data_IF_020056945835
#
_entry.id   IF_020056945835
#
_cell.length_a   1.000
_cell.length_b   1.000
_cell.length_c   1.000
_cell.angle_alpha   90.00
_cell.angle_beta   90.00
_cell.angle_gamma   90.00
#
_symmetry.space_group_name_H-M   'P 1'
#
loop_
_entity.id
_entity.type
_entity.pdbx_description
1 polymer ?
#
# COMPACT_ATOMS: atom_id res chain seq x y z
N UNK A 1 52.67 0.21 53.67
CA UNK A 1 51.39 0.09 52.97
C UNK A 1 50.15 0.18 53.79
N UNK A 2 49.40 1.78 53.34
CA UNK A 2 48.42 2.09 53.94
C UNK A 2 47.07 1.24 53.31
N UNK A 3 46.18 0.87 54.17
CA UNK A 3 45.00 0.38 53.60
C UNK A 3 43.97 1.15 52.98
N UNK A 4 43.37 1.64 52.03
CA UNK A 4 42.16 2.35 51.56
C UNK A 4 41.14 1.47 51.79
N UNK A 5 40.41 2.35 53.27
CA UNK A 5 39.19 1.87 53.08
C UNK A 5 38.22 2.71 52.64
N UNK A 6 37.82 1.92 51.47
CA UNK A 6 36.51 2.32 51.08
C UNK A 6 35.58 2.69 51.78
N UNK A 7 35.04 3.81 51.99
CA UNK A 7 34.00 4.45 52.30
C UNK A 7 32.93 4.62 51.28
N UNK A 8 32.11 3.36 51.79
CA UNK A 8 31.13 3.37 50.69
C UNK A 8 30.10 4.56 51.18
N UNK A 9 29.80 5.78 50.46
CA UNK A 9 28.84 6.43 49.91
C UNK A 9 27.50 5.94 50.30
N UNK A 10 26.79 6.02 51.53
CA UNK A 10 25.28 5.97 51.45
C UNK A 10 24.73 6.61 50.36
N UNK A 11 24.88 5.84 49.42
CA UNK A 11 23.61 6.42 48.17
C UNK A 11 22.11 6.36 49.14
N UNK A 12 21.74 8.09 49.02
CA UNK A 12 20.51 7.67 49.44
C UNK A 12 19.12 7.45 48.24
N UNK A 13 19.25 5.76 48.11
CA UNK A 13 18.46 5.42 47.57
C UNK A 13 17.08 5.49 48.21
N UNK A 14 16.56 6.56 48.01
CA UNK A 14 15.27 6.86 48.54
C UNK A 14 14.99 6.78 46.66
N UNK A 15 14.24 5.40 46.56
CA UNK A 15 13.82 5.00 45.52
C UNK A 15 12.74 6.82 45.59
N UNK A 16 12.64 7.29 44.50
CA UNK A 16 12.01 8.19 44.92
C UNK A 16 10.04 7.96 45.17
N UNK A 17 9.87 8.09 46.00
CA UNK A 17 8.40 7.83 46.40
C UNK A 17 7.07 8.29 45.17
N UNK A 18 6.91 7.13 44.76
CA UNK A 18 5.72 7.73 43.64
C UNK A 18 4.91 8.49 44.67
N UNK A 19 4.45 9.67 44.13
CA UNK A 19 3.23 10.41 44.20
C UNK A 19 2.13 9.36 44.28
N UNK A 20 1.66 9.85 45.23
CA UNK A 20 0.02 8.79 45.15
C UNK A 20 -0.54 9.26 44.27
N UNK A 21 -1.44 8.02 43.97
CA UNK A 21 -1.78 8.58 42.45
C UNK A 21 -3.09 9.88 42.89
N UNK A 22 -3.22 10.74 42.00
CA UNK A 22 -4.25 12.24 42.61
C UNK A 22 -5.54 10.83 42.31
N UNK A 23 -6.60 10.70 43.39
CA UNK A 23 -7.35 10.31 43.47
C UNK A 23 -8.56 11.62 43.03
N UNK A 24 -9.08 11.23 41.84
CA UNK A 24 -10.05 12.22 41.11
C UNK A 24 -11.24 11.04 40.96
N UNK A 25 -12.23 11.71 41.14
CA UNK A 25 -13.63 11.43 41.07
C UNK A 25 -13.83 10.54 40.23
N UNK A 26 -15.17 9.53 40.78
CA UNK A 26 -15.54 8.39 39.73
C UNK A 26 -15.87 8.93 38.34
N UNK A 27 -16.82 10.01 38.19
CA UNK A 27 -16.74 10.31 37.20
C UNK A 27 -16.08 11.50 36.78
N UNK A 28 -14.94 11.75 36.78
CA UNK A 28 -13.82 12.72 36.25
C UNK A 28 -13.05 12.01 35.08
N UNK A 29 -13.27 12.54 34.25
CA UNK A 29 -12.54 11.77 32.83
C UNK A 29 -11.36 11.33 33.19
N UNK A 30 -10.05 11.65 33.69
CA UNK A 30 -9.13 10.52 34.13
C UNK A 30 -8.97 9.35 34.48
N UNK A 31 -10.47 9.50 35.58
CA UNK A 31 -10.88 7.98 35.88
C UNK A 31 -11.01 7.21 34.78
N UNK A 32 -11.81 7.59 33.92
CA UNK A 32 -12.54 6.59 32.93
C UNK A 32 -11.64 5.63 31.96
N UNK A 33 -11.88 4.65 31.56
CA UNK A 33 -11.34 3.21 30.96
C UNK A 33 -10.17 4.11 29.83
N UNK A 34 -9.75 3.74 29.37
CA UNK A 34 -8.53 4.15 27.89
C UNK A 34 -9.55 4.26 26.97
N UNK A 35 -10.07 2.96 26.65
CA UNK A 35 -11.48 2.77 25.59
C UNK A 35 -11.96 4.14 25.04
N UNK A 36 -12.66 4.38 26.58
CA UNK A 36 -13.74 5.77 26.85
C UNK A 36 -12.82 7.23 26.23
N UNK A 37 -11.64 7.22 26.95
CA UNK A 37 -10.68 8.54 26.94
C UNK A 37 -10.38 8.37 25.54
N UNK A 38 -10.21 7.42 24.79
CA UNK A 38 -9.70 7.58 23.42
C UNK A 38 -11.11 7.83 22.64
N UNK A 39 -11.85 7.68 22.56
CA UNK A 39 -13.15 7.54 21.98
C UNK A 39 -13.69 9.13 22.31
N UNK A 40 -13.26 9.60 23.37
CA UNK A 40 -13.42 11.25 23.55
C UNK A 40 -12.73 11.93 22.99
N UNK A 41 -11.05 11.49 23.15
CA UNK A 41 -10.44 12.49 22.45
C UNK A 41 -10.36 12.73 20.97
N UNK A 42 -10.76 11.31 20.11
CA UNK A 42 -10.97 11.29 18.86
C UNK A 42 -12.58 11.85 18.29
N UNK A 43 -13.24 11.99 19.14
CA UNK A 43 -14.28 12.97 18.80
C UNK A 43 -13.74 14.71 18.17
N UNK A 44 -12.71 15.06 19.19
CA UNK A 44 -12.28 16.23 19.12
C UNK A 44 -11.23 16.30 17.99
N UNK A 45 -10.42 15.06 17.63
CA UNK A 45 -9.48 15.42 16.57
C UNK A 45 -9.48 14.96 15.24
N UNK A 46 -10.12 16.85 14.66
CA UNK A 46 -9.87 17.25 13.71
C UNK A 46 -8.38 17.42 13.08
N UNK A 47 -7.54 17.91 13.72
CA UNK A 47 -6.16 18.64 12.89
C UNK A 47 -5.11 18.39 13.50
N UNK A 48 -5.11 17.37 15.11
CA UNK A 48 -3.93 17.16 15.70
C UNK A 48 -3.44 18.84 17.10
N UNK A 49 -3.91 19.93 16.45
CA UNK A 49 -3.72 20.92 16.84
C UNK A 49 -4.92 20.75 18.26
N UNK A 50 -5.96 20.15 17.58
CA UNK A 50 -7.38 20.30 18.73
C UNK A 50 -6.84 19.47 20.00
N UNK A 51 -6.12 18.87 19.71
CA UNK A 51 -5.60 17.57 21.20
C UNK A 51 -4.43 18.35 21.78
N UNK A 52 -4.13 19.47 21.76
CA UNK A 52 -2.73 20.03 22.19
C UNK A 52 -2.87 20.36 23.71
N UNK A 53 -4.31 21.09 23.83
CA UNK A 53 -4.73 22.32 24.86
C UNK A 53 -5.18 20.42 25.91
N UNK A 54 -5.85 19.53 25.33
CA UNK A 54 -6.10 18.34 26.12
C UNK A 54 -4.71 17.65 26.83
N UNK A 55 -3.97 17.28 26.06
CA UNK A 55 -2.39 16.62 26.47
C UNK A 55 -1.62 17.91 27.26
N UNK A 56 -2.22 19.20 27.45
CA UNK A 56 -1.46 19.99 28.73
C UNK A 56 -2.14 19.98 30.02
N UNK A 57 -3.19 19.28 29.83
CA UNK A 57 -4.20 19.12 31.04
C UNK A 57 -3.88 18.13 32.14
N UNK A 58 -2.99 17.34 32.14
CA UNK A 58 -1.98 16.36 32.68
C UNK A 58 -1.57 14.78 32.38
N UNK A 59 -0.40 14.71 32.84
CA UNK A 59 0.69 13.74 32.55
C UNK A 59 -0.37 12.49 31.41
N UNK A 60 -1.21 11.78 31.91
CA UNK A 60 -1.89 10.82 31.36
C UNK A 60 -2.37 11.21 30.05
N UNK A 61 -2.89 12.54 30.64
CA UNK A 61 -3.65 12.52 28.63
C UNK A 61 -2.69 13.10 27.81
N UNK A 62 -1.32 13.89 28.61
CA UNK A 62 -0.58 13.67 27.63
C UNK A 62 0.35 12.09 26.63
N UNK A 63 0.33 11.49 27.52
CA UNK A 63 0.86 10.26 27.32
C UNK A 63 0.02 9.28 26.33
N UNK A 64 -1.50 9.52 26.14
CA UNK A 64 -2.51 9.20 25.74
C UNK A 64 -2.34 9.37 24.44
N UNK A 65 -2.30 11.09 24.25
CA UNK A 65 -2.28 12.01 22.89
C UNK A 65 -1.04 11.43 22.16
N UNK A 66 0.07 11.55 22.97
CA UNK A 66 1.08 11.34 22.17
C UNK A 66 1.61 9.87 21.40
N UNK A 67 0.78 9.23 22.11
CA UNK A 67 0.94 7.79 21.75
C UNK A 67 0.14 7.14 20.37
N UNK A 68 -1.37 7.71 21.03
CA UNK A 68 -2.19 7.07 19.87
C UNK A 68 -2.68 8.21 19.01
N UNK A 69 -2.28 9.65 18.90
CA UNK A 69 -2.84 10.41 17.72
C UNK A 69 -1.23 11.15 17.22
N UNK A 70 -0.40 11.53 18.27
CA UNK A 70 0.65 12.85 17.48
C UNK A 70 1.58 11.85 16.87
N UNK A 71 2.34 11.17 17.41
CA UNK A 71 2.99 10.08 16.88
C UNK A 71 2.84 9.01 16.05
N UNK A 72 1.72 8.66 16.16
CA UNK A 72 1.78 7.83 15.29
C UNK A 72 1.51 7.54 14.12
N UNK A 73 1.87 8.77 13.00
CA UNK A 73 1.76 9.20 11.82
C UNK A 73 2.13 10.39 11.58
N UNK A 74 3.47 10.22 10.74
CA UNK A 74 4.07 11.51 10.64
C UNK A 74 4.39 11.53 9.44
N UNK A 75 4.42 13.01 8.85
CA UNK A 75 4.19 13.78 7.46
C UNK A 75 5.74 14.78 7.61
N UNK A 76 6.61 14.59 6.81
CA UNK A 76 7.90 15.52 6.43
C UNK A 76 7.98 15.76 5.30
N UNK A 77 7.10 17.26 5.66
CA UNK A 77 7.24 17.88 3.72
C UNK A 77 8.74 18.53 3.33
N UNK A 78 9.55 18.10 4.53
CA UNK A 78 11.00 18.92 4.12
C UNK A 78 11.46 18.37 4.79
N UNK A 79 12.72 18.33 4.25
CA UNK A 79 13.96 17.58 5.10
C UNK A 79 14.86 17.63 6.22
N UNK A 80 14.64 19.55 6.21
CA UNK A 80 15.15 19.74 7.95
C UNK A 80 13.68 19.91 8.52
N UNK A 81 12.05 19.73 8.59
CA UNK A 81 11.39 19.05 9.17
C UNK A 81 11.53 17.47 10.02
N UNK A 82 11.83 16.38 8.79
CA UNK A 82 12.79 14.81 9.54
C UNK A 82 14.23 15.38 10.04
N UNK A 83 15.12 16.18 10.31
CA UNK A 83 16.00 16.55 10.91
C UNK A 83 15.90 17.39 12.54
N UNK A 84 14.80 17.83 12.30
CA UNK A 84 14.43 18.46 13.80
C UNK A 84 13.56 17.72 14.17
N UNK A 85 12.95 16.86 14.13
CA UNK A 85 12.57 15.70 14.59
C UNK A 85 13.56 14.28 15.19
N UNK A 86 14.60 14.11 14.55
CA UNK A 86 15.79 13.44 14.46
C UNK A 86 16.43 13.99 15.44
N UNK A 87 16.62 15.61 15.65
CA UNK A 87 17.67 15.92 16.55
C UNK A 87 16.87 15.53 17.71
N UNK A 88 15.95 15.66 17.89
CA UNK A 88 15.05 15.79 18.98
C UNK A 88 14.70 14.43 20.01
N UNK A 89 14.51 13.28 19.09
CA UNK A 89 14.06 12.25 19.42
C UNK A 89 15.52 10.62 18.53
N UNK A 90 16.06 11.31 17.96
CA UNK A 90 16.83 10.07 17.98
C UNK A 90 18.49 10.43 17.70
N UNK A 91 18.86 11.09 18.12
CA UNK A 91 20.02 11.86 18.43
C UNK A 91 20.48 12.06 19.90
N UNK A 92 21.58 11.23 20.58
CA UNK A 92 21.65 10.83 22.24
C UNK A 92 21.03 9.84 22.31
N UNK A 93 20.28 10.11 23.60
CA UNK A 93 19.74 8.89 24.49
C UNK A 93 17.75 9.15 23.26
N UNK A 94 17.56 8.08 22.78
CA UNK A 94 16.78 7.91 21.97
C UNK A 94 15.57 7.75 23.07
N UNK A 95 14.75 8.81 22.44
CA UNK A 95 13.05 9.03 22.86
C UNK A 95 12.41 7.78 22.82
N UNK A 96 11.96 6.87 23.88
CA UNK A 96 10.88 5.74 24.00
C UNK A 96 9.67 6.64 23.20
N UNK A 97 9.48 7.82 22.87
CA UNK A 97 8.36 8.07 21.95
C UNK A 97 8.43 7.33 20.63
N UNK A 98 9.20 7.20 19.98
CA UNK A 98 9.71 6.90 18.47
C UNK A 98 9.06 5.22 18.03
N UNK A 99 8.68 4.54 19.54
CA UNK A 99 7.97 3.43 19.31
C UNK A 99 6.82 3.09 19.12
N UNK A 100 5.84 4.52 18.65
CA UNK A 100 4.90 5.00 19.26
C UNK A 100 4.67 5.43 17.62
N UNK A 101 5.42 5.44 16.52
CA UNK A 101 5.30 5.12 15.03
C UNK A 101 5.25 4.21 14.51
N UNK A 102 3.73 4.34 13.88
CA UNK A 102 3.60 3.44 13.39
C UNK A 102 4.05 3.51 11.35
N UNK A 103 3.89 4.97 11.35
CA UNK A 103 3.69 5.64 9.56
C UNK A 103 4.92 6.61 9.43
N UNK A 104 5.09 6.48 8.75
CA UNK A 104 6.00 7.95 8.65
C UNK A 104 6.19 7.93 6.48
N UNK A 105 5.74 9.32 6.53
CA UNK A 105 5.88 9.89 4.93
C UNK A 105 7.04 10.76 4.58
N UNK A 106 7.58 10.75 3.73
CA UNK A 106 8.82 11.67 3.15
C UNK A 106 8.74 12.26 1.67
N UNK A 107 8.13 13.12 2.09
CA UNK A 107 7.86 14.04 0.67
C UNK A 107 9.49 15.33 0.19
N UNK A 108 9.00 14.82 -1.48
CA UNK A 108 10.08 15.64 -1.87
C UNK A 108 11.65 15.47 -0.83
N UNK A 109 12.20 14.21 -0.82
CA UNK A 109 13.33 13.27 -0.36
C UNK A 109 14.36 13.87 -0.49
N UNK A 110 15.77 14.40 0.29
CA UNK A 110 16.84 15.46 -0.21
C UNK A 110 17.57 14.51 -1.06
N UNK A 111 18.08 14.97 -1.66
CA UNK A 111 18.98 14.41 -3.07
C UNK A 111 20.39 14.31 -2.70
N UNK A 112 21.27 14.03 -3.30
CA UNK A 112 22.56 13.93 -3.89
C UNK A 112 22.88 15.04 -4.35
N UNK A 113 23.29 16.65 -4.28
CA UNK A 113 23.77 17.37 -4.98
C UNK A 113 25.39 16.58 -5.89
N UNK A 114 24.84 16.72 -7.26
CA UNK A 114 26.16 16.27 -8.07
C UNK A 114 26.80 17.73 -8.41
N UNK A 115 27.89 17.60 -8.55
CA UNK A 115 28.88 18.58 -9.21
C UNK A 115 28.71 19.45 -10.48
N UNK A 116 27.83 18.29 -11.09
CA UNK A 116 27.51 18.44 -12.80
C UNK A 116 26.45 19.39 -13.46
N UNK A 117 25.33 19.10 -12.13
CA UNK A 117 24.41 20.39 -12.34
C UNK A 117 24.19 21.59 -12.38
N UNK A 118 24.69 22.17 -13.08
CA UNK A 118 24.20 23.36 -13.41
C UNK A 118 23.44 23.40 -14.91
N UNK A 119 22.18 23.18 -14.74
CA UNK A 119 20.80 22.71 -15.38
C UNK A 119 20.95 24.54 -16.12
N UNK A 120 21.68 24.58 -17.85
CA UNK A 120 21.19 25.45 -18.34
C UNK A 120 20.25 25.10 -19.12
N UNK A 121 19.05 25.63 -18.90
CA UNK A 121 17.86 25.47 -19.97
C UNK A 121 18.07 26.51 -21.13
N UNK A 122 18.12 26.20 -22.20
CA UNK A 122 18.26 26.73 -23.44
C UNK A 122 17.39 27.82 -22.99
N UNK A 123 17.46 29.34 -23.17
CA UNK A 123 16.28 30.45 -23.37
C UNK A 123 15.71 30.65 -22.46
N UNK A 124 15.90 30.11 -20.88
CA UNK A 124 15.96 30.97 -19.32
C UNK A 124 17.05 31.74 -19.52
N UNK A 125 16.94 33.06 -19.33
CA UNK A 125 18.35 34.37 -18.83
C UNK A 125 18.28 33.14 -17.45
N UNK A 126 19.65 33.56 -17.16
CA UNK A 126 20.39 33.17 -15.88
C UNK A 126 19.91 33.41 -14.47
N UNK A 127 18.78 32.81 -14.22
CA UNK A 127 18.79 32.83 -12.64
C UNK A 127 19.76 31.68 -11.98
N UNK A 128 20.73 32.70 -12.37
CA UNK A 128 21.84 31.61 -10.95
C UNK A 128 21.06 31.72 -9.90
N UNK A 129 20.00 30.21 -9.45
CA UNK A 129 19.75 29.88 -8.65
C UNK A 129 20.78 30.20 -7.36
N UNK A 130 21.35 31.40 -6.73
CA UNK A 130 21.95 31.20 -5.65
C UNK A 130 21.43 30.64 -4.55
N UNK A 131 21.57 29.12 -4.51
CA UNK A 131 21.65 28.61 -3.81
C UNK A 131 22.35 28.43 -2.44
N UNK A 132 22.99 29.91 -2.14
CA UNK A 132 23.98 30.23 -0.97
C UNK A 132 22.83 30.50 0.06
N UNK A 133 22.90 30.32 0.85
CA UNK A 133 22.45 30.01 2.22
C UNK A 133 20.35 29.64 3.10
N UNK A 134 20.54 28.79 1.94
CA UNK A 134 19.83 28.09 2.88
C UNK A 134 19.71 26.54 2.29
N UNK A 135 19.63 25.74 4.40
CA UNK A 135 19.85 24.29 4.03
C UNK A 135 21.16 23.31 3.93
N UNK A 136 22.18 23.83 4.80
CA UNK A 136 23.07 23.26 5.10
C UNK A 136 23.10 21.75 5.84
N UNK A 137 22.16 21.39 5.24
CA UNK A 137 22.11 19.40 5.55
C UNK A 137 22.00 18.44 4.26
N UNK A 138 23.28 17.94 4.55
CA UNK A 138 24.19 17.00 3.39
C UNK A 138 23.65 16.19 3.60
N UNK A 139 22.91 15.20 2.46
CA UNK A 139 22.49 13.76 2.01
C UNK A 139 23.07 13.09 2.82
N UNK A 140 24.21 12.85 2.78
CA UNK A 140 24.81 11.62 3.77
C UNK A 140 24.36 11.94 5.01
N UNK A 141 24.31 13.23 5.88
CA UNK A 141 23.42 13.05 7.05
C UNK A 141 21.92 12.99 7.06
N UNK A 142 20.65 12.61 5.75
CA UNK A 142 20.13 12.53 5.89
C UNK A 142 19.88 11.07 5.66
N UNK A 143 20.43 10.14 4.71
CA UNK A 143 20.62 8.88 4.77
C UNK A 143 21.26 8.51 6.25
N UNK A 144 22.17 8.65 7.29
CA UNK A 144 22.72 8.18 8.46
C UNK A 144 21.32 8.67 9.65
N UNK A 145 20.42 9.50 9.15
CA UNK A 145 19.36 9.67 10.01
C UNK A 145 18.14 8.83 9.66
N UNK A 146 17.66 8.81 8.48
CA UNK A 146 17.14 8.22 8.49
C UNK A 146 17.54 6.37 8.66
N UNK A 147 18.29 5.89 8.34
CA UNK A 147 19.35 4.25 9.34
C UNK A 147 19.29 4.69 10.81
N UNK A 148 19.36 5.34 11.20
CA UNK A 148 18.51 5.60 12.65
C UNK A 148 17.62 5.14 13.07
N UNK A 149 16.57 6.21 12.13
CA UNK A 149 15.23 5.78 12.55
C UNK A 149 14.83 4.40 12.15
N UNK A 150 15.18 4.00 11.08
CA UNK A 150 15.13 2.01 11.01
C UNK A 150 15.51 1.10 11.91
N UNK A 151 16.76 1.52 12.29
CA UNK A 151 17.53 0.84 13.12
C UNK A 151 16.38 1.06 14.70
N UNK A 152 15.63 1.92 15.15
CA UNK A 152 15.31 2.49 16.43
C UNK A 152 13.76 2.48 16.68
N UNK A 153 12.72 2.71 15.31
CA UNK A 153 11.70 2.89 15.46
C UNK A 153 11.14 1.29 14.86
N UNK A 154 11.42 0.74 16.37
CA UNK A 154 10.52 -0.76 16.62
C UNK A 154 9.01 -0.90 16.00
N UNK A 155 7.92 0.34 16.34
CA UNK A 155 6.82 0.42 16.17
C UNK A 155 6.54 0.68 14.55
N UNK A 156 7.99 1.04 13.61
CA UNK A 156 7.46 1.33 12.38
C UNK A 156 6.64 0.16 11.34
N UNK A 157 5.68 0.54 10.63
CA UNK A 157 4.95 -0.55 9.95
C UNK A 157 5.15 0.09 8.72
N UNK A 158 5.16 1.66 8.33
CA UNK A 158 4.40 1.93 7.12
C UNK A 158 5.47 2.96 6.60
N UNK A 159 6.08 3.30 5.58
CA UNK A 159 6.87 4.43 4.89
C UNK A 159 6.60 4.26 3.38
N UNK A 160 6.92 5.93 3.70
CA UNK A 160 6.13 6.73 2.30
C UNK A 160 7.37 7.20 1.68
N UNK A 161 7.61 7.13 0.45
CA UNK A 161 8.34 8.72 0.14
C UNK A 161 7.19 8.97 -1.23
N UNK A 162 7.39 10.22 -1.11
CA UNK A 162 6.34 10.85 -2.21
C UNK A 162 6.78 12.02 -3.04
N UNK A 163 6.45 12.17 -4.20
CA UNK A 163 7.34 13.31 -4.80
C UNK A 163 9.06 13.32 -5.04
N UNK A 164 8.90 11.51 -5.14
CA UNK A 164 10.62 11.29 -5.65
C UNK A 164 11.22 11.92 -6.73
N UNK A 165 12.08 12.54 -6.97
CA UNK A 165 12.96 13.18 -8.22
C UNK A 165 13.68 12.24 -8.93
N UNK A 166 13.50 12.11 -10.22
CA UNK A 166 14.84 10.96 -10.82
C UNK A 166 15.89 10.89 -10.21
N UNK A 167 16.91 11.98 -10.08
CA UNK A 167 17.95 11.29 -9.42
C UNK A 167 17.97 10.82 -7.90
N UNK A 168 16.80 10.68 -7.58
CA UNK A 168 16.87 10.23 -6.49
C UNK A 168 17.17 8.59 -6.05
N UNK A 169 18.20 8.83 -4.94
CA UNK A 169 18.82 6.90 -5.21
C UNK A 169 19.47 6.87 -3.52
N UNK A 170 19.06 5.92 -2.87
CA UNK A 170 20.10 5.75 -2.01
C UNK A 170 21.35 4.91 -2.39
N UNK A 171 22.15 5.24 -1.35
CA UNK A 171 23.82 4.39 -1.53
C UNK A 171 23.78 3.23 -1.49
N UNK A 172 24.18 2.78 -2.27
CA UNK A 172 24.48 1.48 -2.73
C UNK A 172 25.94 1.11 -2.02
N UNK A 173 26.41 1.69 -1.19
CA UNK A 173 28.03 1.35 -0.41
C UNK A 173 27.75 0.93 0.95
N UNK A 174 26.13 1.12 1.52
CA UNK A 174 26.11 0.49 2.82
C UNK A 174 26.11 -1.26 2.33
N UNK A 175 26.17 -1.77 1.22
CA UNK A 175 26.06 -3.14 1.30
C UNK A 175 27.35 -3.70 1.54
N UNK A 176 28.29 -2.97 1.32
CA UNK A 176 29.84 -2.99 1.58
C UNK A 176 30.63 -2.49 2.81
N UNK A 177 30.25 -2.85 3.65
CA UNK A 177 30.69 -2.32 4.95
C UNK A 177 31.51 -3.98 5.44
N UNK A 178 31.78 -4.95 5.08
CA UNK A 178 32.35 -6.04 5.13
C UNK A 178 34.39 -5.12 5.06
N UNK A 179 34.13 -4.03 6.16
CA UNK A 179 35.19 -3.44 6.62
C UNK A 179 36.15 -4.68 7.21
N UNK A 180 37.61 -4.94 6.62
CA UNK A 180 39.17 -5.70 6.85
C UNK A 180 39.02 -5.66 8.50
N UNK A 181 38.30 -4.95 9.55
CA UNK A 181 38.80 -4.77 10.74
C UNK A 181 38.35 -5.69 11.61
N UNK A 182 39.57 -6.63 11.70
CA UNK A 182 39.32 -7.85 12.68
C UNK A 182 38.53 -7.35 13.66
N UNK A 183 38.38 -6.22 14.35
CA UNK A 183 37.88 -5.81 16.12
C UNK A 183 36.00 -5.77 15.65
N UNK A 184 35.23 -5.24 14.30
CA UNK A 184 34.06 -4.92 14.53
C UNK A 184 33.05 -6.30 14.35
N UNK A 185 32.10 -5.68 16.39
CA UNK A 185 31.40 -6.58 16.52
C UNK A 185 30.21 -6.31 15.17
N UNK A 186 29.84 -7.60 14.87
CA UNK A 186 29.09 -7.68 13.41
C UNK A 186 27.11 -7.31 14.49
N UNK A 187 27.05 -6.18 14.27
CA UNK A 187 26.20 -5.68 14.27
C UNK A 187 24.89 -6.63 13.85
N UNK A 188 24.53 -7.61 14.55
CA UNK A 188 23.58 -8.41 14.04
C UNK A 188 22.45 -8.36 13.51
N UNK A 189 21.80 -8.22 12.13
CA UNK A 189 21.16 -7.52 11.22
C UNK A 189 19.76 -8.30 12.66
N UNK A 190 18.94 -7.14 13.12
CA UNK A 190 17.79 -7.16 13.68
C UNK A 190 16.83 -7.55 12.34
N UNK A 191 16.20 -8.96 12.16
CA UNK A 191 15.16 -9.20 11.07
C UNK A 191 14.36 -8.29 11.18
N UNK A 192 13.67 -7.91 11.05
CA UNK A 192 12.40 -6.68 10.66
C UNK A 192 11.94 -7.17 9.49
N UNK A 193 10.38 -6.83 9.57
CA UNK A 193 9.28 -6.84 8.57
C UNK A 193 8.76 -5.42 8.59
N UNK A 194 8.74 -4.83 6.94
CA UNK A 194 7.96 -3.82 7.13
C UNK A 194 6.54 -4.14 6.41
N UNK A 195 5.55 -3.53 6.99
CA UNK A 195 4.06 -3.85 6.30
C UNK A 195 4.36 -3.39 4.58
N UNK A 196 4.13 -1.93 4.80
CA UNK A 196 3.85 -1.32 3.66
C UNK A 196 4.86 -0.09 3.01
N UNK A 197 5.57 0.00 2.13
CA UNK A 197 6.51 0.80 1.71
C UNK A 197 5.67 1.33 0.28
N UNK A 198 5.67 2.34 -0.18
CA UNK A 198 4.99 3.06 -0.90
C UNK A 198 5.67 4.37 -1.55
N UNK A 199 6.37 4.11 -2.77
CA UNK A 199 7.21 4.91 -3.44
C UNK A 199 6.52 5.37 -4.76
N UNK A 200 6.47 6.67 -4.89
CA UNK A 200 5.60 7.70 -5.83
C UNK A 200 6.20 8.98 -5.94
N UNK A 201 6.97 8.53 -7.30
CA UNK A 201 8.00 10.06 -7.93
C UNK A 201 6.70 11.38 -7.81
N UNK A 202 7.44 12.70 -8.40
CA UNK A 202 6.70 13.24 -8.85
C UNK A 202 5.68 13.59 -9.28
N UNK A 203 4.28 14.05 -9.30
CA UNK A 203 3.73 14.13 -10.37
C UNK A 203 4.00 14.61 -11.71
N UNK A 204 3.84 13.81 -13.09
CA UNK A 204 4.12 13.88 -14.49
C UNK A 204 5.16 13.26 -14.77
N UNK A 205 5.86 12.80 -13.71
CA UNK A 205 7.40 12.00 -13.83
C UNK A 205 6.63 10.29 -13.98
N UNK A 206 7.83 9.58 -15.34
CA UNK A 206 7.38 8.40 -14.79
C UNK A 206 9.52 7.64 -14.57
N UNK A 207 9.73 7.11 -13.52
CA UNK A 207 11.19 7.07 -12.95
C UNK A 207 11.88 5.23 -13.42
N UNK A 208 12.85 5.03 -14.06
CA UNK A 208 13.24 3.50 -14.07
C UNK A 208 13.56 3.15 -12.69
N UNK A 209 12.64 1.81 -12.04
CA UNK A 209 13.17 1.66 -10.74
C UNK A 209 14.60 0.53 -11.12
N UNK A 210 15.21 1.09 -9.87
CA UNK A 210 16.40 0.16 -9.98
C UNK A 210 16.87 -0.02 -8.73
N UNK A 211 18.11 -1.05 -8.31
CA UNK A 211 17.98 -1.42 -7.01
C UNK A 211 18.33 -0.03 -6.20
N UNK A 212 19.09 0.93 -6.50
CA UNK A 212 19.38 2.12 -5.55
C UNK A 212 18.44 2.68 -4.99
N UNK A 213 16.63 2.28 -5.49
CA UNK A 213 15.63 2.90 -4.97
C UNK A 213 14.93 2.03 -3.39
N UNK A 214 15.50 0.55 -3.59
CA UNK A 214 15.40 -0.30 -2.19
C UNK A 214 16.61 -0.42 -2.14
N UNK A 215 17.96 0.03 -2.15
CA UNK A 215 19.08 -0.11 -1.37
C UNK A 215 19.11 -0.33 0.02
N UNK A 216 18.55 0.85 0.58
CA UNK A 216 19.09 1.33 1.74
C UNK A 216 17.48 0.28 2.71
N UNK A 217 16.12 -0.16 2.11
CA UNK A 217 15.26 -0.74 3.03
C UNK A 217 16.01 -2.35 3.09
N UNK A 218 17.06 -2.61 2.19
CA UNK A 218 17.48 -3.76 2.60
C UNK A 218 18.54 -4.24 3.54
N UNK A 219 19.01 -3.21 4.29
CA UNK A 219 20.12 -3.10 5.41
C UNK A 219 19.50 -3.50 6.67
N UNK A 220 17.76 -3.33 6.87
CA UNK A 220 17.45 -3.19 7.80
C UNK A 220 16.01 -4.00 8.21
N UNK A 221 15.25 -4.06 6.90
CA UNK A 221 14.50 -4.93 6.52
C UNK A 221 14.66 -6.47 5.74
N UNK A 222 13.95 -7.42 6.31
CA UNK A 222 14.01 -8.93 5.52
C UNK A 222 12.82 -9.24 4.40
N UNK A 223 11.78 -8.39 4.75
CA UNK A 223 10.52 -8.32 4.33
C UNK A 223 9.27 -7.15 3.61
N UNK A 224 9.41 -7.03 2.86
CA UNK A 224 8.23 -6.17 2.78
C UNK A 224 6.49 -6.74 2.62
N UNK A 225 6.06 -6.67 3.01
CA UNK A 225 4.43 -7.31 3.41
C UNK A 225 4.10 -6.69 2.04
N UNK A 226 4.10 -5.59 1.86
CA UNK A 226 3.16 -4.75 0.75
C UNK A 226 4.51 -3.79 -0.12
N UNK A 227 4.70 -3.72 -1.45
CA UNK A 227 5.59 -2.70 -1.56
C UNK A 227 4.45 -2.12 -3.24
N UNK A 228 3.97 -0.87 -2.84
CA UNK A 228 3.38 -0.05 -3.85
C UNK A 228 4.38 1.05 -4.58
N UNK A 229 4.17 0.66 -5.93
CA UNK A 229 5.34 1.23 -6.75
C UNK A 229 4.44 1.97 -7.74
N UNK A 230 4.52 3.49 -7.63
CA UNK A 230 3.49 4.15 -8.36
C UNK A 230 3.98 5.22 -9.54
N UNK A 231 3.69 5.20 -10.96
CA UNK A 231 4.40 5.45 -11.90
C UNK A 231 6.03 5.21 -11.96
N UNK A 232 6.27 3.46 -11.82
CA UNK A 232 7.81 3.24 -12.19
C UNK A 232 8.01 2.76 -13.26
N UNK A 233 8.77 2.85 -14.27
CA UNK A 233 9.54 2.16 -15.64
C UNK A 233 10.06 0.86 -15.09
N UNK A 234 9.56 -0.30 -15.74
CA UNK A 234 10.47 -1.83 -14.95
C UNK A 234 11.26 -2.25 -16.24
N UNK A 235 12.44 -1.50 -16.54
CA UNK A 235 13.12 -1.65 -17.88
C UNK A 235 14.72 -2.61 -17.74
N UNK A 236 14.80 -3.47 -16.02
CA UNK A 236 15.71 -4.21 -16.11
C UNK A 236 15.07 -4.91 -14.62
N UNK A 237 15.61 -6.28 -14.56
CA UNK A 237 15.76 -7.00 -13.24
C UNK A 237 16.20 -6.45 -11.99
N UNK A 238 15.49 -6.39 -10.78
CA UNK A 238 16.07 -5.50 -9.78
C UNK A 238 16.25 -6.63 -9.24
N UNK A 239 17.75 -6.56 -8.40
CA UNK A 239 18.81 -7.41 -7.99
C UNK A 239 19.16 -7.05 -6.26
N UNK A 240 17.95 -6.80 -5.85
CA UNK A 240 17.93 -7.14 -4.17
C UNK A 240 17.72 -7.76 -3.63
N UNK A 241 18.02 -8.23 -2.21
CA UNK A 241 18.21 -9.36 -1.05
C UNK A 241 16.75 -8.89 0.26
N UNK A 242 15.85 -8.91 -0.41
CA UNK A 242 14.60 -8.32 0.73
C UNK A 242 13.17 -9.63 -0.28
N UNK A 243 12.51 -9.57 0.73
CA UNK A 243 11.73 -10.78 0.32
C UNK A 243 10.12 -9.58 0.35
N UNK A 244 9.57 -9.98 -0.48
CA UNK A 244 8.00 -9.32 -1.12
C UNK A 244 6.73 -9.81 -1.28
N UNK A 245 5.88 -9.51 -0.78
CA UNK A 245 4.84 -10.85 -0.29
C UNK A 245 3.65 -10.59 -1.10
N UNK A 246 3.39 -8.80 -1.29
CA UNK A 246 2.26 -8.24 -2.01
C UNK A 246 3.05 -7.43 -2.82
N UNK A 247 3.00 -7.25 -4.34
CA UNK A 247 3.14 -5.32 -4.80
C UNK A 247 1.89 -5.15 -5.29
N UNK A 248 1.74 -3.74 -5.42
CA UNK A 248 1.11 -3.05 -6.20
C UNK A 248 1.86 -2.27 -7.34
N UNK A 249 1.55 -1.97 -8.49
CA UNK A 249 1.47 -1.32 -9.16
C UNK A 249 1.00 -0.81 -10.15
N UNK A 250 0.61 1.02 -9.47
CA UNK A 250 0.02 2.11 -10.00
C UNK A 250 0.36 2.69 -11.39
N UNK A 251 0.17 2.47 -12.28
CA UNK A 251 0.50 3.60 -13.53
C UNK A 251 1.94 3.17 -13.84
N UNK A 252 2.32 1.70 -13.26
CA UNK A 252 3.63 1.18 -13.84
C UNK A 252 3.64 1.08 -15.03
N UNK A 253 4.76 0.55 -15.88
CA UNK A 253 4.75 0.19 -17.05
C UNK A 253 6.18 -0.75 -17.53
N UNK A 254 6.25 -1.72 -18.14
CA UNK A 254 7.20 -2.54 -18.47
C UNK A 254 7.34 -2.74 -19.79
N UNK A 255 9.13 -2.57 -20.00
CA UNK A 255 9.57 -2.61 -20.86
C UNK A 255 11.05 -3.45 -21.03
N UNK A 256 10.88 -4.63 -20.33
CA UNK A 256 12.29 -5.69 -20.81
C UNK A 256 11.91 -6.57 -21.91
N UNK A 257 12.69 -6.36 -22.46
CA UNK A 257 12.63 -7.97 -23.69
C UNK A 257 12.75 -9.28 -23.07
N UNK A 258 11.56 -10.30 -22.97
CA UNK A 258 11.80 -11.51 -22.98
C UNK A 258 12.82 -12.15 -21.69
N UNK A 259 11.94 -11.78 -20.61
CA UNK A 259 12.97 -12.10 -19.21
C UNK A 259 12.57 -13.61 -19.10
N UNK A 260 13.54 -14.53 -19.31
CA UNK A 260 13.29 -16.06 -18.49
C UNK A 260 13.62 -16.79 -17.32
N UNK A 261 13.78 -15.39 -16.66
CA UNK A 261 13.71 -15.93 -14.64
C UNK A 261 12.98 -14.84 -14.23
N UNK A 262 12.60 -15.40 -13.14
CA UNK A 262 12.24 -14.28 -12.04
C UNK A 262 12.58 -13.15 -11.68
N UNK A 263 13.03 -11.57 -11.90
CA UNK A 263 13.39 -11.04 -11.33
C UNK A 263 13.72 -10.75 -9.65
N UNK A 264 14.54 -11.50 -8.95
CA UNK A 264 15.04 -11.72 -7.49
C UNK A 264 13.93 -10.78 -6.53
N UNK A 265 13.79 -9.67 -6.79
CA UNK A 265 12.56 -8.55 -5.60
C UNK A 265 11.29 -9.63 -5.77
N UNK A 266 10.69 -10.12 -7.11
CA UNK A 266 9.61 -10.60 -7.37
C UNK A 266 9.12 -12.03 -6.78
N UNK A 267 10.68 -12.72 -6.49
CA UNK A 267 10.26 -14.14 -6.25
C UNK A 267 9.70 -14.60 -5.54
N UNK A 268 9.32 -14.25 -4.51
CA UNK A 268 8.69 -14.53 -3.74
C UNK A 268 6.84 -13.60 -3.45
N UNK A 269 6.26 -12.85 -4.46
CA UNK A 269 5.43 -12.45 -4.57
C UNK A 269 4.32 -13.37 -5.07
N UNK A 270 3.43 -13.32 -4.03
CA UNK A 270 1.85 -14.40 -4.03
C UNK A 270 1.13 -13.74 -4.44
N UNK A 271 0.77 -12.32 -4.16
CA UNK A 271 -0.38 -11.21 -4.65
C UNK A 271 0.49 -10.01 -5.60
N UNK A 272 -0.48 -9.78 -7.17
CA UNK A 272 -0.17 -9.09 -7.48
C UNK A 272 -1.26 -7.85 -7.57
N UNK A 273 -1.31 -6.80 -7.61
CA UNK A 273 -2.36 -5.91 -7.60
C UNK A 273 -1.86 -4.74 -8.95
N UNK A 274 -2.98 -4.61 -9.73
CA UNK A 274 -2.58 -3.64 -11.25
C UNK A 274 -3.78 -2.33 -11.16
N UNK A 275 -3.76 -1.29 -10.72
CA UNK A 275 -4.26 0.31 -10.76
C UNK A 275 -4.04 0.85 -11.79
N UNK A 276 -4.87 1.85 -12.28
CA UNK A 276 -4.45 3.01 -12.84
C UNK A 276 -3.91 2.60 -14.38
N UNK A 277 -4.13 1.66 -14.85
CA UNK A 277 -3.69 1.11 -16.48
C UNK A 277 -4.24 1.86 -17.38
N UNK A 278 -3.57 2.80 -17.90
CA UNK A 278 -3.46 3.30 -19.39
C UNK A 278 -3.27 3.00 -20.75
N UNK A 279 -2.65 1.95 -20.60
CA UNK A 279 -1.89 1.12 -21.73
C UNK A 279 -1.98 -0.31 -21.75
N UNK A 280 -2.61 -1.14 -22.63
CA UNK A 280 -2.59 -2.13 -22.74
C UNK A 280 -1.11 -3.10 -22.70
N UNK A 281 0.44 -2.41 -22.44
CA UNK A 281 1.57 -3.01 -22.37
C UNK A 281 1.57 -2.94 -20.53
N UNK A 282 1.05 -2.61 -20.20
CA UNK A 282 0.67 -2.41 -18.72
C UNK A 282 0.41 -3.89 -17.93
N UNK A 283 -0.28 -4.25 -18.46
CA UNK A 283 -0.79 -5.78 -18.10
C UNK A 283 0.49 -6.55 -18.40
N UNK A 284 1.34 -6.41 -19.30
CA UNK A 284 2.49 -7.16 -19.53
C UNK A 284 2.98 -7.39 -17.98
N UNK A 285 2.84 -6.57 -16.95
CA UNK A 285 3.52 -6.77 -15.40
C UNK A 285 3.08 -8.13 -14.75
N UNK A 286 2.40 -8.47 -15.09
CA UNK A 286 1.61 -9.85 -14.88
C UNK A 286 3.04 -10.86 -15.40
N UNK A 287 3.30 -10.78 -16.69
CA UNK A 287 4.43 -11.27 -17.35
C UNK A 287 5.70 -10.76 -16.34
N UNK A 288 5.83 -10.28 -15.76
CA UNK A 288 7.10 -10.51 -14.68
C UNK A 288 7.15 -11.09 -13.48
N UNK A 289 5.87 -11.38 -12.84
CA UNK A 289 5.86 -11.77 -11.83
C UNK A 289 4.99 -13.39 -11.87
N UNK A 290 4.61 -13.25 -13.08
CA UNK A 290 4.02 -14.98 -12.74
C UNK A 290 4.68 -15.94 -12.79
N UNK A 291 6.13 -15.75 -13.77
CA UNK A 291 7.52 -16.50 -13.75
C UNK A 291 7.86 -16.88 -12.77
N UNK A 292 7.48 -16.57 -11.01
CA UNK A 292 8.04 -16.53 -10.01
C UNK A 292 7.66 -18.24 -9.40
N UNK A 293 6.03 -18.82 -10.17
CA UNK A 293 5.56 -19.63 -9.69
C UNK A 293 5.14 -19.60 -8.43
N UNK A 294 4.56 -18.76 -7.70
CA UNK A 294 4.13 -18.02 -6.53
C UNK A 294 3.12 -17.26 -6.61
N UNK A 295 2.53 -16.62 -7.69
CA UNK A 295 1.46 -15.77 -8.00
C UNK A 295 0.73 -16.50 -7.40
N UNK A 296 -0.48 -16.28 -6.54
CA UNK A 296 -1.43 -17.17 -6.51
C UNK A 296 -2.56 -16.37 -6.55
N UNK A 297 -2.52 -14.57 -6.12
CA UNK A 297 -3.45 -13.63 -6.15
C UNK A 297 -3.17 -12.63 -7.37
N UNK A 298 -4.22 -12.33 -8.13
CA UNK A 298 -4.70 -11.46 -8.99
C UNK A 298 -5.44 -10.29 -8.80
N UNK A 299 -4.93 -9.04 -8.69
CA UNK A 299 -6.16 -8.07 -8.40
C UNK A 299 -5.78 -7.20 -9.54
N UNK A 300 -7.50 -7.07 -10.33
CA UNK A 300 -7.09 -6.01 -11.35
C UNK A 300 -7.97 -4.61 -10.58
N UNK A 301 -7.85 -3.69 -11.01
CA UNK A 301 -8.61 -2.70 -10.92
C UNK A 301 -9.61 -2.23 -11.86
N UNK A 302 -10.58 -2.73 -12.89
CA UNK A 302 -11.41 -2.50 -13.92
C UNK A 302 -12.02 -1.08 -13.99
N UNK A 303 -11.53 -0.01 -13.06
CA UNK A 303 -12.10 1.13 -13.29
C UNK A 303 -10.64 1.67 -14.27
N UNK A 304 -9.43 1.07 -14.14
CA UNK A 304 -8.92 1.51 -15.13
C UNK A 304 -9.19 2.21 -16.48
N UNK A 305 -8.59 2.65 -17.14
CA UNK A 305 -9.20 3.32 -18.69
C UNK A 305 -8.65 2.59 -20.02
N UNK A 306 -7.50 1.67 -19.61
CA UNK A 306 -7.53 0.78 -20.89
C UNK A 306 -8.30 -0.46 -20.75
N UNK A 307 -9.43 -0.69 -19.87
CA UNK A 307 -10.36 -1.67 -20.37
C UNK A 307 -11.53 -1.32 -20.93
N UNK A 308 -11.75 0.12 -21.37
CA UNK A 308 -12.77 0.61 -22.33
C UNK A 308 -12.49 1.54 -23.15
N UNK A 309 -13.14 1.52 -24.20
CA UNK A 309 -13.27 2.15 -25.79
C UNK A 309 -14.54 2.90 -25.40
N UNK A 310 -14.78 4.49 -25.92
CA UNK A 310 -15.84 5.09 -25.73
C UNK A 310 -16.88 5.28 -24.77
N UNK A 311 -16.63 5.08 -23.34
CA UNK A 311 -17.04 4.72 -22.27
C UNK A 311 -17.24 3.50 -21.80
N UNK A 312 -17.46 2.28 -22.56
CA UNK A 312 -17.66 1.24 -22.49
C UNK A 312 -16.88 0.07 -23.12
N UNK A 313 -17.01 -0.98 -21.88
CA UNK A 313 -15.81 -2.28 -21.91
C UNK A 313 -15.79 -2.77 -22.98
N UNK A 314 -14.58 -2.63 -23.29
CA UNK A 314 -14.04 -3.30 -24.37
C UNK A 314 -13.87 -4.87 -24.16
N UNK A 315 -14.90 -5.57 -24.66
CA UNK A 315 -14.97 -7.27 -24.40
C UNK A 315 -14.64 -7.77 -25.29
N UNK A 316 -14.24 -7.75 -26.93
CA UNK A 316 -13.62 -7.54 -27.68
C UNK A 316 -12.24 -8.05 -27.94
N UNK A 317 -11.64 -6.95 -27.42
CA UNK A 317 -10.15 -7.13 -26.60
C UNK A 317 -9.98 -8.12 -25.43
N UNK A 318 -10.65 -7.55 -24.27
CA UNK A 318 -10.20 -8.55 -23.17
C UNK A 318 -11.19 -9.89 -23.01
N UNK A 319 -11.74 -9.91 -23.41
CA UNK A 319 -12.28 -11.66 -23.30
C UNK A 319 -11.34 -12.52 -23.81
N UNK A 320 -10.52 -12.34 -25.13
CA UNK A 320 -9.31 -13.43 -25.31
C UNK A 320 -8.45 -13.67 -23.82
N UNK A 321 -8.00 -11.83 -23.18
CA UNK A 321 -7.57 -12.32 -22.27
C UNK A 321 -7.54 -12.60 -20.67
N UNK A 322 -9.05 -12.59 -20.41
CA UNK A 322 -9.54 -12.99 -19.64
C UNK A 322 -9.62 -14.67 -19.79
N UNK A 323 -10.18 -15.12 -20.60
CA UNK A 323 -10.15 -16.84 -21.19
C UNK A 323 -8.40 -17.29 -21.32
N UNK A 324 -7.27 -16.64 -21.41
CA UNK A 324 -5.98 -16.96 -21.21
C UNK A 324 -5.65 -16.93 -19.63
N UNK A 325 -6.28 -15.67 -18.89
CA UNK A 325 -5.85 -15.65 -17.52
C UNK A 325 -5.75 -16.51 -16.91
N UNK A 326 -7.67 -17.06 -17.07
CA UNK A 326 -8.27 -17.89 -15.87
C UNK A 326 -8.35 -19.37 -16.41
N UNK A 327 -6.85 -19.45 -17.70
CA UNK A 327 -7.57 -21.17 -18.25
C UNK A 327 -6.90 -22.20 -17.09
N UNK A 328 -6.38 -21.38 -16.41
CA UNK A 328 -5.29 -22.48 -15.25
C UNK A 328 -4.24 -22.95 -15.91
N UNK A 329 -4.11 -22.82 -17.55
CA UNK A 329 -3.13 -23.33 -17.82
C UNK A 329 -1.54 -22.99 -18.18
N UNK A 330 -0.16 -23.51 -17.92
CA UNK A 330 1.27 -23.05 -18.26
C UNK A 330 1.14 -21.87 -17.21
N UNK A 331 1.81 -20.89 -17.31
CA UNK A 331 2.77 -19.76 -15.95
C UNK A 331 1.38 -19.44 -15.29
N UNK A 332 -0.06 -19.69 -15.41
CA UNK A 332 -1.19 -19.32 -14.70
C UNK A 332 -2.11 -20.25 -13.60
N UNK A 333 -1.10 -21.73 -13.91
CA UNK A 333 -1.50 -22.84 -13.04
C UNK A 333 -1.47 -22.42 -11.67
N UNK A 334 -0.93 -22.01 -10.79
CA UNK A 334 -0.86 -21.09 -9.75
C UNK A 334 -1.79 -20.42 -9.00
N UNK A 335 -2.54 -19.28 -9.98
CA UNK A 335 -3.39 -18.41 -10.12
C UNK A 335 -4.71 -19.32 -9.73
N UNK A 336 -5.30 -19.00 -7.98
CA UNK A 336 -6.44 -19.18 -7.41
C UNK A 336 -7.14 -18.43 -7.20
N UNK A 337 -6.50 -17.14 -7.05
CA UNK A 337 -7.97 -16.43 -6.98
C UNK A 337 -7.86 -15.02 -7.69
N UNK A 338 -9.11 -14.18 -8.50
CA UNK A 338 -8.58 -13.03 -8.97
C UNK A 338 -10.00 -12.52 -8.59
N UNK A 339 -9.30 -11.14 -7.90
CA UNK A 339 -10.17 -9.82 -7.39
C UNK A 339 -10.38 -8.88 -8.62
N UNK A 340 -11.63 -8.79 -8.89
CA UNK A 340 -11.90 -7.37 -9.77
C UNK A 340 -12.22 -6.08 -9.26
N UNK A 341 -11.60 -5.27 -9.16
CA UNK A 341 -11.76 -4.05 -8.22
C UNK A 341 -12.79 -2.46 -8.87
N UNK A 342 -13.65 -2.21 -8.48
CA UNK A 342 -14.29 -1.25 -8.80
C UNK A 342 -14.88 -1.68 -10.35
N UNK A 343 -15.73 -3.14 -9.95
CA UNK A 343 -16.85 -4.17 -11.28
C UNK A 343 -17.72 -2.90 -11.14
N UNK A 344 -18.28 -2.53 -12.63
CA UNK A 344 -19.76 -2.06 -12.51
C UNK A 344 -20.66 -3.19 -13.26
N UNK A 345 -21.05 -4.43 -12.54
CA UNK A 345 -21.54 -5.55 -12.66
C UNK A 345 -22.82 -5.19 -13.66
N UNK A 346 -24.15 -3.94 -13.19
CA UNK A 346 -25.18 -3.62 -13.50
C UNK A 346 -25.57 -2.73 -14.42
N UNK A 347 -24.43 -2.22 -14.84
CA UNK A 347 -24.50 -1.43 -16.53
C UNK A 347 -24.17 -2.11 -17.50
N UNK A 348 -23.49 -3.56 -17.58
CA UNK A 348 -23.96 -4.41 -18.63
C UNK A 348 -24.63 -5.57 -18.29
N UNK A 349 -25.06 -5.69 -17.47
CA UNK A 349 -26.34 -6.64 -16.72
C UNK A 349 -27.76 -6.37 -17.62
N UNK A 350 -27.64 -5.71 -19.08
CA UNK A 350 -29.20 -5.04 -19.89
C UNK A 350 -30.18 -6.80 -19.71
N UNK A 351 -31.20 -6.16 -18.84
CA UNK A 351 -32.41 -7.57 -18.42
C UNK A 351 -33.27 -7.62 -19.54
N UNK A 352 -33.37 -6.63 -20.33
CA UNK A 352 -34.10 -6.49 -21.61
C UNK A 352 -33.52 -7.13 -21.97
N UNK A 353 -32.18 -7.63 -22.88
CA UNK A 353 -31.53 -8.33 -23.71
C UNK A 353 -32.16 -10.11 -23.43
N UNK A 354 -32.68 -10.13 -22.37
CA UNK A 354 -32.45 -11.82 -21.95
C UNK A 354 -33.66 -12.69 -22.58
N UNK A 355 -34.10 -11.99 -23.66
CA UNK A 355 -35.83 -12.05 -24.29
C UNK A 355 -35.86 -12.17 -25.92
N UNK A 356 -34.30 -12.28 -26.49
CA UNK A 356 -34.40 -12.56 -27.95
C UNK A 356 -34.11 -14.11 -27.61
N UNK A 357 -35.10 -14.84 -29.03
CA UNK A 357 -34.93 -15.91 -28.67
C UNK A 357 -33.74 -16.32 -30.09
N UNK A 358 -32.16 -16.13 -29.43
CA UNK A 358 -31.06 -16.60 -30.14
C UNK A 358 -31.17 -18.48 -31.14
N UNK A 359 -31.57 -18.02 -32.34
CA UNK A 359 -31.25 -18.98 -32.83
C UNK A 359 -30.30 -20.28 -32.75
N UNK A 360 -30.57 -21.05 -32.60
CA UNK A 360 -29.43 -22.46 -31.89
C UNK A 360 -28.56 -22.96 -32.48
N UNK A 361 -28.52 -22.31 -34.23
CA UNK A 361 -27.54 -22.87 -34.60
C UNK A 361 -26.30 -22.03 -35.50
N UNK A 362 -26.35 -20.83 -34.53
CA UNK A 362 -25.38 -19.73 -34.80
C UNK A 362 -24.32 -19.46 -33.50
N UNK A 363 -23.61 -20.28 -33.46
CA UNK A 363 -22.27 -19.66 -32.22
C UNK A 363 -22.45 -18.53 -31.81
N UNK A 364 -22.92 -18.16 -30.10
CA UNK A 364 -23.41 -16.85 -29.94
C UNK A 364 -22.08 -16.23 -29.64
N UNK A 365 -21.63 -14.37 -29.89
CA UNK A 365 -20.86 -13.56 -29.84
C UNK A 365 -20.09 -13.70 -28.78
N UNK A 366 -18.63 -14.07 -29.00
CA UNK A 366 -17.53 -14.02 -27.63
C UNK A 366 -17.74 -12.86 -27.16
N UNK A 367 -17.69 -11.31 -27.46
CA UNK A 367 -17.84 -10.10 -27.38
C UNK A 367 -18.63 -9.67 -26.80
N UNK A 368 -19.34 -10.82 -25.61
CA UNK A 368 -20.00 -9.82 -24.74
C UNK A 368 -19.85 -10.26 -23.26
N UNK A 369 -20.66 -9.42 -22.32
CA UNK A 369 -20.60 -9.45 -20.68
C UNK A 369 -20.60 -11.01 -20.25
N UNK A 370 -21.72 -11.65 -20.98
CA UNK A 370 -21.62 -13.09 -20.66
C UNK A 370 -20.46 -14.34 -21.03
N UNK A 371 -19.60 -14.10 -22.03
CA UNK A 371 -18.43 -14.72 -21.99
C UNK A 371 -17.91 -14.08 -21.25
N UNK A 372 -17.16 -13.38 -21.09
CA UNK A 372 -16.64 -12.42 -20.07
C UNK A 372 -16.70 -13.15 -18.74
N UNK A 373 -17.79 -13.00 -17.87
CA UNK A 373 -18.19 -13.60 -17.15
C UNK A 373 -18.32 -15.31 -16.75
N UNK A 374 -18.30 -16.01 -17.79
CA UNK A 374 -18.13 -17.15 -18.18
C UNK A 374 -16.47 -18.14 -17.70
N UNK A 375 -15.74 -16.91 -18.59
CA UNK A 375 -14.32 -16.68 -18.63
C UNK A 375 -13.81 -16.84 -17.30
N UNK A 376 -14.46 -15.75 -16.47
CA UNK A 376 -13.64 -15.15 -14.68
C UNK A 376 -14.13 -16.26 -14.15
N UNK A 377 -15.56 -17.11 -14.06
CA UNK A 377 -15.87 -17.95 -13.41
C UNK A 377 -15.07 -19.31 -13.17
N UNK A 378 -14.28 -19.64 -14.34
CA UNK A 378 -13.30 -20.47 -13.98
C UNK A 378 -11.80 -20.61 -13.21
N UNK A 379 -12.03 -19.27 -12.59
CA UNK A 379 -11.48 -19.01 -11.39
C UNK A 379 -11.78 -20.16 -9.95
N UNK A 380 -10.61 -20.54 -9.63
CA UNK A 380 -10.92 -21.56 -8.30
C UNK A 380 -12.07 -20.53 -7.19
N UNK A 381 -11.16 -19.26 -7.08
CA UNK A 381 -12.20 -17.99 -6.67
C UNK A 381 -12.04 -16.59 -6.74
N UNK A 382 -13.21 -16.21 -7.11
CA UNK A 382 -13.68 -14.87 -7.95
C UNK A 382 -14.20 -13.88 -6.61
N UNK A 383 -13.29 -12.90 -6.30
CA UNK A 383 -13.64 -11.76 -5.94
C UNK A 383 -14.68 -10.64 -6.57
N UNK A 384 -15.53 -10.14 -6.70
CA UNK A 384 -15.74 -8.69 -7.52
C UNK A 384 -16.04 -7.56 -6.55
N UNK A 385 -15.33 -6.44 -6.66
CA UNK A 385 -15.26 -5.64 -5.12
C UNK A 385 -16.24 -4.57 -6.36
N UNK A 386 -17.56 -4.13 -5.80
CA UNK A 386 -18.38 -2.97 -6.67
C UNK A 386 -17.81 -1.62 -6.59
N UNK A 387 -17.68 -0.62 -7.61
CA UNK A 387 -17.65 0.46 -8.08
C UNK A 387 -18.08 1.46 -6.86
N UNK A 388 -17.72 2.45 -6.16
CA UNK A 388 -18.64 3.53 -5.43
C UNK A 388 -19.07 4.37 -6.34
N UNK A 389 -20.48 4.11 -6.32
CA UNK A 389 -21.40 4.35 -6.83
C UNK A 389 -22.86 3.94 -6.48
N UNK A 390 -24.26 5.10 -5.95
CA UNK A 390 -25.52 4.44 -5.82
C UNK A 390 -25.71 3.63 -6.77
N UNK A 391 -25.40 2.37 -7.34
CA UNK A 391 -25.92 1.77 -8.27
C UNK A 391 -27.53 1.22 -7.60
N UNK A 392 -28.14 1.76 -8.78
CA UNK A 392 -29.63 1.80 -8.61
C UNK A 392 -29.79 0.58 -9.37
N UNK A 393 -30.60 -0.23 -8.89
CA UNK A 393 -30.61 -1.50 -10.29
C UNK A 393 -32.04 -1.70 -10.45
N UNK A 394 -32.02 -1.63 -12.21
CA UNK A 394 -32.90 -1.34 -12.78
C UNK A 394 -33.77 -2.85 -12.72
N UNK A 395 -35.04 -2.61 -12.33
CA UNK A 395 -35.99 -3.93 -11.70
C UNK A 395 -36.91 -4.08 -13.08
N UNK A 396 -36.63 -5.53 -13.94
CA UNK A 396 -37.64 -5.52 -14.92
C UNK A 396 -38.89 -6.10 -14.58
N UNK A 397 -39.82 -5.56 -14.99
CA UNK A 397 -41.38 -6.35 -14.71
C UNK A 397 -41.37 -7.42 -15.65
N UNK A 398 -40.70 -8.39 -16.34
CA UNK A 398 -40.83 -10.14 -16.97
C UNK A 398 -40.36 -10.99 -15.79
N UNK A 399 -39.24 -10.85 -15.57
CA UNK A 399 -38.13 -11.43 -14.56
C UNK A 399 -38.84 -12.01 -13.32
N UNK A 400 -39.92 -11.66 -12.85
CA UNK A 400 -40.28 -11.10 -11.49
C UNK A 400 -39.98 -10.68 -10.49
N UNK A 401 -39.34 -9.02 -10.66
CA UNK A 401 -39.45 -7.74 -10.06
C UNK A 401 -41.00 -7.84 -9.58
N UNK A 402 -41.52 -7.81 -8.96
CA UNK A 402 -43.15 -7.93 -9.21
C UNK A 402 -43.43 -6.59 -8.09
N UNK A 403 -43.78 -5.73 -9.53
CA UNK A 403 -44.32 -3.97 -9.11
C UNK A 403 -43.11 -3.26 -9.27
N UNK A 404 -43.06 -1.87 -9.70
CA UNK A 404 -42.07 -0.82 -10.00
C UNK A 404 -41.76 -0.56 -8.57
N UNK A 405 -40.41 -1.04 -8.16
CA UNK A 405 -40.23 -0.54 -7.07
C UNK A 405 -39.42 0.71 -7.55
N UNK A 406 -38.96 1.98 -6.94
CA UNK A 406 -38.16 2.82 -6.89
C UNK A 406 -36.55 2.11 -6.90
N UNK A 407 -35.83 2.22 -7.80
CA UNK A 407 -34.37 1.41 -8.09
C UNK A 407 -33.76 1.11 -6.62
N UNK A 408 -34.21 0.12 -6.25
CA UNK A 408 -33.14 -0.85 -5.07
C UNK A 408 -31.86 -0.64 -4.84
N UNK A 409 -31.67 -0.24 -3.77
CA UNK A 409 -30.20 -0.30 -3.34
C UNK A 409 -29.41 -1.69 -3.41
N UNK A 410 -28.19 -1.69 -4.17
CA UNK A 410 -27.57 -3.15 -3.83
C UNK A 410 -27.30 -3.68 -2.66
N UNK A 411 -27.01 -3.19 -1.36
CA UNK A 411 -27.12 -3.83 -0.31
C UNK A 411 -28.35 -4.46 0.28
N UNK A 412 -29.47 -4.02 -0.39
CA UNK A 412 -31.16 -4.81 -0.36
C UNK A 412 -31.22 -5.44 -0.84
N UNK A 413 -30.06 -6.29 -1.75
CA UNK A 413 -30.73 -7.12 -2.41
C UNK A 413 -31.08 -8.52 -2.35
N UNK A 414 -31.54 -9.36 -2.24
CA UNK A 414 -31.88 -10.55 -1.59
C UNK A 414 -31.10 -11.90 -2.33
N UNK A 415 -30.92 -13.14 -1.99
CA UNK A 415 -29.95 -14.06 -2.33
C UNK A 415 -30.52 -14.39 -3.84
N UNK A 416 -31.94 -14.32 -4.02
CA UNK A 416 -32.62 -14.96 -5.33
C UNK A 416 -32.30 -13.78 -6.21
N UNK A 417 -32.49 -12.43 -6.11
CA UNK A 417 -32.13 -11.53 -7.16
C UNK A 417 -30.40 -11.21 -7.84
N UNK A 418 -29.60 -11.62 -6.55
CA UNK A 418 -28.22 -12.00 -6.70
C UNK A 418 -27.95 -13.13 -7.96
N UNK A 419 -29.05 -14.53 -7.59
CA UNK A 419 -28.82 -15.37 -8.53
C UNK A 419 -29.47 -15.12 -9.96
N UNK A 420 -30.21 -14.41 -9.83
CA UNK A 420 -30.99 -13.51 -11.53
C UNK A 420 -29.63 -12.77 -12.04
N UNK A 421 -28.92 -11.64 -11.31
CA UNK A 421 -28.00 -10.97 -11.83
C UNK A 421 -26.34 -12.26 -12.51
N UNK A 422 -26.42 -12.95 -11.34
CA UNK A 422 -25.14 -13.80 -11.64
C UNK A 422 -25.33 -15.01 -12.57
N UNK A 423 -26.94 -15.28 -13.09
CA UNK A 423 -26.90 -16.20 -13.78
C UNK A 423 -25.99 -16.53 -14.65
N UNK A 424 -25.17 -15.72 -15.76
CA UNK A 424 -24.37 -16.03 -16.95
C UNK A 424 -23.06 -16.17 -16.17
N UNK A 425 -22.57 -16.32 -14.86
CA UNK A 425 -21.49 -16.86 -14.07
C UNK A 425 -21.32 -18.56 -14.40
N UNK A 426 -22.65 -19.13 -14.35
CA UNK A 426 -22.34 -20.48 -14.53
C UNK A 426 -21.94 -21.43 -13.80
N UNK A 427 -21.82 -20.68 -12.33
CA UNK A 427 -20.99 -21.26 -10.97
C UNK A 427 -20.79 -22.33 -11.41
N UNK A 428 -19.96 -23.33 -11.32
CA UNK A 428 -19.23 -24.54 -11.32
C UNK A 428 -18.71 -25.02 -9.83
N UNK A 429 -17.88 -25.43 -9.86
CA UNK A 429 -16.88 -25.97 -8.12
C UNK A 429 -16.17 -25.11 -7.85
N UNK A 430 -16.19 -23.53 -7.91
CA UNK A 430 -15.96 -22.10 -7.77
C UNK A 430 -16.44 -21.23 -6.74
N UNK A 431 -15.89 -20.53 -6.05
CA UNK A 431 -16.00 -19.84 -4.64
C UNK A 431 -16.19 -18.10 -5.32
N UNK A 432 -17.58 -17.87 -5.14
CA UNK A 432 -17.89 -16.26 -5.82
C UNK A 432 -17.84 -15.45 -4.62
N UNK A 433 -17.49 -13.98 -4.69
CA UNK A 433 -18.11 -13.38 -3.60
C UNK A 433 -17.84 -12.16 -4.13
N UNK A 434 -19.01 -11.52 -3.86
CA UNK A 434 -18.91 -9.74 -4.04
C UNK A 434 -19.31 -9.29 -2.77
N UNK A 435 -18.65 -8.07 -3.29
CA UNK A 435 -18.32 -6.81 -1.71
C UNK A 435 -18.66 -5.73 -2.14
N UNK A 436 -19.32 -5.12 -1.31
CA UNK A 436 -19.44 -3.09 -1.58
C UNK A 436 -17.75 -2.84 -1.87
N UNK A 437 -17.75 -1.35 -2.46
CA UNK A 437 -16.66 -0.60 -2.25
C UNK A 437 -15.99 -0.35 -1.10
N UNK A 438 -16.45 -0.79 0.12
CA UNK A 438 -15.90 -0.53 1.36
C UNK A 438 -15.83 -1.76 2.03
N UNK A 439 -15.45 -2.88 1.34
CA UNK A 439 -15.20 -4.41 1.39
C UNK A 439 -16.01 -5.11 2.92
N UNK A 440 -17.27 -4.34 2.56
CA UNK A 440 -18.91 -5.35 3.21
C UNK A 440 -18.84 -6.36 2.26
N UNK A 441 -19.17 -7.44 2.90
CA UNK A 441 -20.08 -8.70 2.26
C UNK A 441 -21.36 -8.28 1.89
N UNK A 442 -21.78 -8.29 0.64
CA UNK A 442 -22.93 -8.16 0.03
C UNK A 442 -23.51 -9.73 -0.68
N UNK A 443 -22.68 -10.95 -0.81
CA UNK A 443 -23.08 -11.94 -1.67
C UNK A 443 -21.63 -12.74 -1.83
N UNK A 444 -22.35 -14.01 -1.05
CA UNK A 444 -21.12 -15.11 -1.30
C UNK A 444 -22.09 -16.57 -1.85
N UNK A 445 -21.50 -17.04 -2.58
CA UNK A 445 -21.32 -18.54 -3.10
C UNK A 445 -20.44 -19.21 -3.20
N UNK A 446 -20.83 -20.88 -2.36
CA UNK A 446 -19.74 -21.57 -2.64
C UNK A 446 -20.39 -23.43 -2.74
N UNK A 447 -19.56 -24.22 -3.71
CA UNK A 447 -20.60 -25.64 -3.55
C UNK A 447 -20.45 -26.06 -2.34
N UNK A 448 -19.56 -25.43 -1.62
CA UNK A 448 -19.44 -26.34 -0.17
C UNK A 448 -20.14 -25.29 0.90
N UNK A 449 -20.85 -24.58 0.93
CA UNK A 449 -21.90 -23.93 2.08
C UNK A 449 -23.19 -24.42 1.67
#
# INVERSE_FOLDING_TARGET
MKKYQLIGRKSNNRFPKRKEPSNYPLLHLHSLPLEIQLRIFRSIYNDGQSLLPVARVCQSFYHIICKYFIYRKVEFKTSLEFFKFANQHLTGEVSNKINYLESATFINPQVKKSSNQSINIAGSYAVESNTRTMDTLSYTEFISTLGNLFTHAYGLKSLQFTEIAPEFAFPLEVKQKTSTSLFKRKVTKRKRSLDALVLRPQSGWSIPLKDIHLSLFCEYFDTIKELHLIDFIIDQPINVDIKVEKVIFQSCSYSIKKVKSPSPLFKDVSVLELQGLTSSMQLSLIDLVKLNNKLNTLILDLQSSVFYINGEFNFTKFNPFFRLLCSGEGNFANLKTLVLKNFDLFNYLKHDDLHEDVDSWIEPPTNNFDTFMKYVSFMSNLVLVLKKTPVKVNTCKKCGFKKQQSDKLIETLTPQEWEIFLKPLGLQDNRLKIESHDSVDLYTISKYN
#
